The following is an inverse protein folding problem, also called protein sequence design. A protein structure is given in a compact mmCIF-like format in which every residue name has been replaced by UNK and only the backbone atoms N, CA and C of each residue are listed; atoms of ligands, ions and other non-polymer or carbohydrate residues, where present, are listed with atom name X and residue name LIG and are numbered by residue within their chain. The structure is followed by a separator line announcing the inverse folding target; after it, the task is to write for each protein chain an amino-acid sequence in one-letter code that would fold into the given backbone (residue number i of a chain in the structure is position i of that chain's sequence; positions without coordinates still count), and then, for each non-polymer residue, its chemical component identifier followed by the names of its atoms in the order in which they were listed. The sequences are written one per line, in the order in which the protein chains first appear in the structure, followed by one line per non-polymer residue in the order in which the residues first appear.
data_IF_390727130503
#
_entry.id   IF_390727130503
#
_cell.length_a   1.000
_cell.length_b   1.000
_cell.length_c   1.000
_cell.angle_alpha   90.00
_cell.angle_beta   90.00
_cell.angle_gamma   90.00
#
_symmetry.space_group_name_H-M   'P 1'
#
loop_
_entity.id
_entity.type
_entity.pdbx_description
1 polymer ?
#
# COMPACT_ATOMS: atom_id res chain seq x y z
N UNK A 1 3.99 -14.71 -3.22
CA UNK A 1 4.75 -13.78 -4.24
C UNK A 1 5.05 -12.47 -3.49
N UNK A 2 5.71 -11.54 -3.36
CA UNK A 2 5.47 -10.50 -2.51
C UNK A 2 4.78 -9.27 -3.16
N UNK A 3 3.73 -8.42 -3.03
CA UNK A 3 3.32 -8.12 -2.64
C UNK A 3 2.48 -6.89 -2.55
N UNK A 4 2.97 -5.39 -2.93
CA UNK A 4 2.70 -3.86 -2.02
C UNK A 4 1.14 -3.45 -3.17
N UNK A 5 0.17 -3.12 -2.54
CA UNK A 5 -1.18 -2.41 -2.82
C UNK A 5 -0.98 -1.16 -2.16
N UNK A 6 -1.32 -0.16 -2.97
CA UNK A 6 -1.70 1.06 -3.25
C UNK A 6 -2.91 1.60 -3.37
N UNK A 7 -4.10 1.96 -2.62
CA UNK A 7 -5.38 2.47 -2.82
C UNK A 7 -5.65 3.63 -2.31
N UNK A 8 -6.27 4.54 -3.30
CA UNK A 8 -7.18 5.78 -2.37
C UNK A 8 -8.16 5.55 -1.99
N UNK A 9 -8.81 5.94 -1.01
CA UNK A 9 -9.95 5.67 -0.07
C UNK A 9 -11.37 6.32 -0.85
N UNK A 10 -10.88 7.36 -1.61
CA UNK A 10 -11.95 8.28 -2.39
C UNK A 10 -11.71 7.65 -4.18
N UNK A 11 -10.99 6.45 -4.60
CA UNK A 11 -10.95 6.16 -5.83
C UNK A 11 -12.48 6.11 -6.19
N UNK A 12 -12.87 6.73 -6.84
CA UNK A 12 -14.45 6.61 -8.06
C UNK A 12 -14.42 5.49 -9.27
N UNK A 13 -13.02 5.39 -9.68
CA UNK A 13 -12.73 4.79 -11.08
C UNK A 13 -12.77 3.46 -10.54
N UNK A 14 -11.85 2.58 -9.41
CA UNK A 14 -11.85 0.95 -8.94
C UNK A 14 -12.25 1.35 -7.86
N UNK A 15 -13.12 0.65 -7.23
CA UNK A 15 -13.40 0.14 -6.13
C UNK A 15 -12.50 -0.81 -5.07
N UNK A 16 -12.09 0.47 -3.45
CA UNK A 16 -11.20 -0.27 -2.61
C UNK A 16 -11.44 -1.60 -2.66
N UNK A 17 -12.74 -2.69 -2.41
CA UNK A 17 -12.63 -3.64 -1.90
C UNK A 17 -12.08 -4.68 -3.08
N UNK A 18 -11.61 -4.24 -4.52
CA UNK A 18 -10.53 -4.96 -5.17
C UNK A 18 -8.81 -4.74 -4.88
N UNK A 19 -8.35 -3.82 -4.28
CA UNK A 19 -7.20 -3.82 -3.16
C UNK A 19 -7.52 -5.02 -2.22
N UNK A 20 -8.64 -4.80 -0.89
CA UNK A 20 -9.11 -6.11 -0.24
C UNK A 20 -8.68 -7.35 -1.18
N UNK A 21 -9.27 -7.21 -1.86
CA UNK A 21 -9.23 -8.71 -2.58
C UNK A 21 -7.71 -9.70 -3.28
N UNK A 22 -6.69 -8.31 -3.72
CA UNK A 22 -5.54 -8.27 -4.41
C UNK A 22 -4.83 -9.20 -2.89
N UNK A 23 -4.66 -8.47 -1.64
CA UNK A 23 -4.31 -8.38 -0.73
C UNK A 23 -4.36 -9.48 -0.27
N UNK A 24 -6.19 -10.64 0.07
CA UNK A 24 -6.11 -11.53 0.71
C UNK A 24 -5.72 -13.13 0.03
N UNK A 25 -5.97 -12.94 -1.65
CA UNK A 25 -5.21 -13.58 -2.52
C UNK A 25 -3.68 -14.02 -2.31
N UNK A 26 -3.11 -12.65 -2.10
CA UNK A 26 -1.51 -12.91 -2.06
C UNK A 26 -1.50 -13.54 -0.55
N UNK A 27 -1.81 -13.51 0.29
CA UNK A 27 -2.02 -14.43 1.44
C UNK A 27 -2.31 -15.33 1.57
N UNK A 28 -3.54 -15.51 1.02
CA UNK A 28 -3.48 -16.60 0.49
C UNK A 28 -2.19 -18.17 -0.20
N UNK A 29 -1.50 -17.37 -0.61
CA UNK A 29 -0.48 -17.99 -1.61
C UNK A 29 0.60 -17.84 -0.68
N UNK A 30 0.94 -17.47 0.37
CA UNK A 30 1.67 -17.25 1.46
C UNK A 30 2.16 -18.55 2.22
N UNK A 31 3.11 -18.73 2.39
CA UNK A 31 3.64 -20.46 3.62
C UNK A 31 2.28 -20.18 4.83
N UNK A 32 2.20 -21.40 5.65
CA UNK A 32 1.61 -21.11 6.75
C UNK A 32 2.21 -20.51 7.58
N UNK A 33 1.47 -19.27 8.12
CA UNK A 33 2.50 -18.62 9.28
C UNK A 33 2.34 -17.04 9.08
N UNK A 34 2.41 -16.74 7.77
CA UNK A 34 2.51 -15.31 6.86
C UNK A 34 1.36 -14.56 7.02
N UNK A 35 0.14 -15.14 7.48
CA UNK A 35 -1.25 -14.71 7.20
C UNK A 35 -1.77 -13.68 8.27
N UNK A 36 -1.32 -13.35 9.12
CA UNK A 36 -1.68 -12.48 10.12
C UNK A 36 -0.78 -11.34 9.78
N UNK A 37 -1.11 -10.15 10.27
CA UNK A 37 -0.90 -8.83 9.95
C UNK A 37 -0.02 -8.71 11.28
N UNK A 38 1.10 -8.06 11.15
CA UNK A 38 2.57 -7.73 11.89
C UNK A 38 2.36 -6.75 12.67
N UNK A 39 2.32 -5.46 11.59
CA UNK A 39 2.29 -4.37 11.69
C UNK A 39 0.96 -3.72 11.46
N UNK A 40 0.45 -2.79 12.00
CA UNK A 40 0.01 -1.70 11.41
C UNK A 40 -0.05 -0.15 11.69
N UNK A 41 0.30 1.09 10.91
CA UNK A 41 0.92 2.46 11.07
C UNK A 41 -0.42 3.03 10.32
N UNK A 42 -0.41 4.11 10.91
CA UNK A 42 -1.71 5.35 10.73
C UNK A 42 -0.66 5.94 10.65
N UNK A 43 -0.04 7.43 9.61
CA UNK A 43 0.36 8.04 9.73
C UNK A 43 -0.10 9.66 9.16
N UNK A 44 -0.13 10.10 10.12
CA UNK A 44 -0.56 11.45 9.39
C UNK A 44 -0.05 12.60 9.11
N UNK A 45 0.05 13.45 8.76
CA UNK A 45 0.74 15.05 8.19
C UNK A 45 0.02 16.28 7.71
N UNK A 46 0.46 17.00 7.91
CA UNK A 46 -0.14 18.67 7.61
C UNK A 46 0.43 18.32 5.66
N UNK A 47 1.46 17.80 5.61
CA UNK A 47 2.35 17.95 4.07
C UNK A 47 1.98 16.71 3.34
N UNK A 48 1.64 15.77 3.86
CA UNK A 48 1.43 14.58 2.71
C UNK A 48 -0.20 14.20 3.49
N UNK A 49 -0.67 13.80 2.49
CA UNK A 49 -1.84 12.82 2.94
C UNK A 49 -1.96 11.63 3.90
N UNK A 50 -2.41 11.44 4.77
CA UNK A 50 -2.70 10.74 5.86
C UNK A 50 -2.99 9.13 5.37
N UNK A 51 -2.40 8.00 5.53
CA UNK A 51 -2.28 6.66 5.02
C UNK A 51 -2.12 5.54 6.62
N UNK A 52 -3.02 4.66 6.28
CA UNK A 52 -2.87 3.32 7.00
C UNK A 52 -2.41 2.05 5.89
N UNK A 53 -0.86 1.67 6.47
CA UNK A 53 0.15 0.82 6.22
C UNK A 53 -0.91 -0.50 7.11
N UNK A 54 -0.70 -1.85 6.57
CA UNK A 54 -1.12 -3.05 6.65
C UNK A 54 0.24 -3.97 6.33
N UNK A 55 1.06 -4.35 7.40
CA UNK A 55 2.14 -5.03 7.03
C UNK A 55 1.82 -6.23 7.52
N UNK A 56 2.28 -7.69 6.53
CA UNK A 56 2.45 -9.26 6.93
C UNK A 56 3.34 -9.85 6.62
N UNK A 57 4.26 -10.11 7.62
CA UNK A 57 5.47 -10.33 7.87
C UNK A 57 5.91 -11.92 7.75
N UNK A 58 6.98 -12.58 7.12
CA UNK A 58 7.53 -13.82 7.40
C UNK A 58 7.50 -14.45 9.05
N UNK A 59 8.37 -15.57 8.86
CA UNK A 59 8.66 -15.83 10.65
C UNK A 59 10.00 -15.16 10.58
N UNK A 60 10.81 -14.52 9.46
CA UNK A 60 11.77 -13.83 9.75
C UNK A 60 11.77 -12.17 9.58
N UNK A 61 10.71 -11.84 9.88
CA UNK A 61 10.43 -10.42 10.04
C UNK A 61 10.02 -9.55 8.79
N UNK A 62 10.55 -10.94 7.43
CA UNK A 62 10.61 -9.68 6.34
C UNK A 62 8.67 -9.56 5.39
N UNK A 63 8.95 -8.28 5.01
CA UNK A 63 7.35 -7.98 4.84
C UNK A 63 6.94 -8.91 3.18
N UNK A 64 5.92 -9.35 3.00
CA UNK A 64 5.47 -10.47 2.18
C UNK A 64 4.06 -9.55 1.44
N UNK A 65 3.63 -9.23 2.24
CA UNK A 65 2.44 -8.20 1.84
C UNK A 65 2.23 -6.97 2.30
N UNK A 66 2.67 -5.76 1.56
CA UNK A 66 1.63 -4.55 2.51
C UNK A 66 0.47 -3.74 1.33
N UNK A 67 -0.29 -3.23 2.38
CA UNK A 67 -1.30 -2.85 2.12
C UNK A 67 -1.42 -1.25 2.50
N UNK A 68 -1.56 -0.69 1.63
CA UNK A 68 -1.78 1.13 1.72
C UNK A 68 -2.71 1.54 1.51
N UNK A 69 -3.70 2.04 2.07
CA UNK A 69 -4.57 2.73 2.12
C UNK A 69 -4.49 4.23 2.17
N UNK A 70 -4.77 5.10 1.50
CA UNK A 70 -4.22 6.94 0.82
C UNK A 70 -5.43 7.76 1.12
N UNK A 71 -5.63 7.70 2.46
CA UNK A 71 -6.72 8.88 2.85
C UNK A 71 -7.21 10.05 1.92
N UNK A 72 -7.92 10.11 1.45
CA UNK A 72 -8.60 11.26 0.63
C UNK A 72 -7.98 11.26 -0.70
N UNK A 73 -7.26 10.06 -0.87
CA UNK A 73 -6.78 9.50 -2.12
C UNK A 73 -7.49 9.14 -3.27
N UNK A 74 -7.72 9.60 -4.59
CA UNK A 74 -8.72 9.35 -5.82
C UNK A 74 -7.98 8.12 -6.24
N UNK A 75 -8.06 8.18 -8.11
CA UNK A 75 -7.79 7.54 -8.99
C UNK A 75 -6.03 7.95 -9.12
N UNK A 76 -5.02 8.11 -9.08
CA UNK A 76 -4.05 8.95 -8.60
C UNK A 76 -2.96 8.62 -8.50
N UNK A 77 -1.18 8.39 -9.29
CA UNK A 77 -0.98 8.19 -8.65
C UNK A 77 0.23 9.14 -7.48
N UNK A 78 0.44 7.85 -6.13
CA UNK A 78 0.46 8.54 -4.61
C UNK A 78 2.31 9.11 -5.07
N UNK A 79 2.26 10.32 -4.48
CA UNK A 79 3.65 10.71 -4.54
C UNK A 79 4.66 11.40 -6.01
N UNK A 80 3.90 11.38 -6.70
CA UNK A 80 4.04 11.66 -8.18
C UNK A 80 4.37 13.23 -7.90
N UNK A 81 5.18 13.55 -9.50
CA UNK A 81 5.37 15.27 -9.73
C UNK A 81 3.84 15.66 -9.96
N UNK A 82 3.42 17.26 -9.69
CA UNK A 82 1.99 17.57 -9.85
C UNK A 82 2.23 17.86 -11.11
N UNK A 83 3.31 17.79 -11.97
CA UNK A 83 3.12 18.06 -13.50
C UNK A 83 2.50 16.64 -14.75
N UNK A 84 2.49 15.86 -13.82
CA UNK A 84 1.63 14.77 -14.03
C UNK A 84 0.15 15.07 -14.42
N UNK A 85 -0.16 14.13 -15.13
CA UNK A 85 -2.08 14.40 -15.36
C UNK A 85 -3.09 13.37 -14.52
N UNK A 86 -2.11 12.56 -13.89
CA UNK A 86 -3.19 11.67 -12.82
C UNK A 86 -1.88 10.98 -11.48
N UNK A 87 -1.56 12.35 -10.93
CA UNK A 87 -0.26 12.00 -9.97
C UNK A 87 -1.37 12.85 -8.49
N UNK A 88 -1.10 12.44 -7.76
CA UNK A 88 -1.07 13.36 -6.45
C UNK A 88 -0.02 13.50 -5.70
N UNK A 89 0.64 14.43 -5.98
CA UNK A 89 1.75 14.85 -5.17
C UNK A 89 1.76 15.06 -3.52
N UNK A 90 0.53 15.05 -3.16
CA UNK A 90 0.29 15.08 -1.53
C UNK A 90 0.11 13.65 -0.93
N UNK A 91 0.06 12.24 -1.77
CA UNK A 91 0.02 11.23 -1.86
C UNK A 91 2.08 10.87 -1.14
N UNK A 92 1.57 9.69 -0.63
CA UNK A 92 3.30 8.81 0.03
C UNK A 92 3.64 8.93 -1.08
N UNK A 93 5.24 8.79 -1.41
CA UNK A 93 5.58 8.08 -2.31
C UNK A 93 5.31 6.61 -2.68
N UNK A 94 4.93 6.47 -3.48
CA UNK A 94 4.60 4.93 -4.07
C UNK A 94 5.50 4.59 -4.34
N UNK A 95 6.11 5.00 -5.01
CA UNK A 95 7.34 4.74 -6.20
C UNK A 95 8.50 4.38 -5.19
N UNK A 96 8.67 5.01 -4.38
CA UNK A 96 10.02 5.13 -3.29
C UNK A 96 9.70 3.76 -2.68
N UNK A 97 8.41 3.64 -2.01
CA UNK A 97 8.04 2.48 -1.50
C UNK A 97 8.15 1.32 -1.74
N UNK A 98 7.29 1.54 -3.34
CA UNK A 98 7.68 0.23 -3.94
C UNK A 98 9.06 -0.63 -4.22
N UNK A 99 10.15 0.17 -4.32
CA UNK A 99 11.45 0.11 -4.62
C UNK A 99 12.01 -0.14 -3.14
N UNK A 100 11.43 0.61 -1.88
CA UNK A 100 11.93 -0.16 -0.75
C UNK A 100 11.25 -1.41 -0.22
N UNK A 101 10.25 -2.39 -0.76
CA UNK A 101 9.89 -2.79 -0.80
C UNK A 101 10.22 -4.53 -1.23
N UNK A 102 10.34 -3.62 -2.89
CA UNK A 102 10.52 -5.08 -3.58
C UNK A 102 12.26 -5.04 -3.72
N UNK A 103 13.21 -4.21 -2.82
CA UNK A 103 14.38 -4.78 -2.37
C UNK A 103 14.87 -5.24 -1.31
N UNK A 104 13.69 -5.52 -0.22
CA UNK A 104 14.10 -6.27 1.10
C UNK A 104 13.76 -7.63 1.08
N UNK A 105 13.01 -8.25 -0.28
CA UNK A 105 12.43 -9.65 -0.31
C UNK A 105 13.44 -10.02 -0.05
#
# INVERSE_FOLDING_TARGET
MPTIVFHGDRDNTVTATNGDAIVERALASCAAGDAQPTTIVTAESPATRGHTTTLYADARGRARVEQWVIHGGAHAWSGGDPQGSYTDARGPDASAEMVRFFLAQ
#
